data_IF_599630017240
#
_entry.id   IF_599630017240
#
_cell.length_a   1.000
_cell.length_b   1.000
_cell.length_c   1.000
_cell.angle_alpha   90.00
_cell.angle_beta   90.00
_cell.angle_gamma   90.00
#
_symmetry.space_group_name_H-M   'P 1'
#
loop_
_entity.id
_entity.type
_entity.pdbx_description
1 polymer ?
#
# COMPACT_ATOMS: atom_id res chain seq x y z
N UNK A 1 -19.39 1.95 11.62
CA UNK A 1 -18.47 2.75 11.95
C UNK A 1 -17.30 3.25 11.85
N UNK A 2 -16.51 4.50 11.95
CA UNK A 2 -15.60 4.68 11.53
C UNK A 2 -14.10 4.19 11.46
N UNK A 3 -14.00 3.43 13.23
CA UNK A 3 -12.64 2.91 12.96
C UNK A 3 -12.41 1.61 12.09
N UNK A 4 -13.02 0.86 12.13
CA UNK A 4 -13.77 -0.76 11.08
C UNK A 4 -13.37 -0.36 9.78
N UNK A 5 -13.86 0.89 9.29
CA UNK A 5 -13.49 1.24 7.84
C UNK A 5 -12.37 1.76 7.81
N UNK A 6 -11.56 2.84 8.66
CA UNK A 6 -10.01 2.91 8.27
C UNK A 6 -9.10 1.71 8.13
N UNK A 7 -9.81 0.69 9.30
CA UNK A 7 -9.34 -0.57 8.85
C UNK A 7 -9.25 -1.63 7.64
N UNK A 8 -10.05 -1.83 7.18
CA UNK A 8 -11.01 -1.98 5.90
C UNK A 8 -10.29 -1.29 4.53
N UNK A 9 -9.80 -0.19 4.74
CA UNK A 9 -9.75 0.86 4.29
C UNK A 9 -7.90 0.32 4.08
N UNK A 10 -7.31 0.27 5.14
CA UNK A 10 -5.67 0.20 4.94
C UNK A 10 -5.43 -1.30 4.83
N UNK A 11 -6.34 -2.59 5.13
CA UNK A 11 -6.13 -3.47 4.62
C UNK A 11 -6.38 -3.71 2.89
N UNK A 12 -7.02 -2.94 2.02
CA UNK A 12 -7.22 -3.22 1.04
C UNK A 12 -6.16 -2.24 0.42
N UNK A 13 -5.57 -0.82 0.94
CA UNK A 13 -4.28 -0.36 0.23
C UNK A 13 -3.03 -1.02 0.76
N UNK A 14 -2.89 -2.18 1.71
CA UNK A 14 -1.83 -2.81 2.07
C UNK A 14 -1.62 -3.98 0.56
N UNK A 15 -2.82 -4.55 0.23
CA UNK A 15 -2.99 -5.54 -0.80
C UNK A 15 -2.02 -4.80 -2.02
N UNK A 16 -2.50 -3.27 -2.39
CA UNK A 16 -2.26 -2.35 -3.51
C UNK A 16 -0.40 -2.21 -3.81
N UNK A 17 -0.32 -1.51 -2.50
CA UNK A 17 1.26 -1.57 -1.84
C UNK A 17 2.09 -3.08 -2.28
N UNK A 18 1.92 -3.70 -1.65
CA UNK A 18 2.16 -5.43 -1.77
C UNK A 18 2.03 -6.01 -3.51
N UNK A 19 0.89 -5.68 -4.46
CA UNK A 19 0.68 -6.11 -5.66
C UNK A 19 2.20 -5.18 -6.52
N UNK A 20 2.03 -3.72 -6.37
CA UNK A 20 2.78 -2.91 -7.09
C UNK A 20 4.73 -3.64 -6.88
N UNK A 21 4.56 -3.91 -5.55
CA UNK A 21 6.25 -4.59 -5.58
C UNK A 21 6.50 -5.86 -6.33
N UNK A 22 5.39 -6.98 -6.41
CA UNK A 22 5.38 -8.05 -7.36
C UNK A 22 5.08 -8.24 -8.53
N UNK A 23 4.33 -6.71 -9.17
CA UNK A 23 4.04 -6.64 -10.89
C UNK A 23 5.23 -5.68 -11.34
N UNK A 24 6.11 -5.28 -10.72
CA UNK A 24 6.97 -4.40 -10.63
C UNK A 24 8.43 -6.09 -11.04
N UNK A 25 8.66 -6.05 -11.50
CA UNK A 25 9.90 -7.10 -12.58
C UNK A 25 11.18 -6.97 -11.71
N UNK A 26 11.46 -7.14 -10.59
CA UNK A 26 12.34 -6.87 -9.63
C UNK A 26 12.72 -8.50 -9.15
N UNK A 27 13.14 -9.45 -9.69
CA UNK A 27 13.55 -10.95 -9.11
C UNK A 27 13.91 -10.59 -7.90
N UNK A 28 13.91 -11.18 -6.47
CA UNK A 28 14.77 -11.53 -5.67
C UNK A 28 15.84 -10.44 -5.24
N UNK A 29 15.53 -9.94 -3.77
CA UNK A 29 16.14 -10.49 -3.19
C UNK A 29 15.71 -10.34 -1.36
N UNK A 30 15.45 -11.85 -0.67
CA UNK A 30 15.41 -11.63 0.77
C UNK A 30 16.42 -10.23 1.24
N UNK A 31 15.92 -9.60 1.92
CA UNK A 31 16.81 -8.59 2.45
C UNK A 31 16.13 -7.65 2.87
N UNK A 32 15.57 -7.93 4.73
CA UNK A 32 15.01 -6.70 5.72
C UNK A 32 16.71 -6.41 6.35
N UNK A 33 16.85 -5.04 5.29
CA UNK A 33 17.56 -4.58 6.31
C UNK A 33 17.15 -3.27 6.48
N UNK A 34 17.14 -3.51 7.63
CA UNK A 34 16.79 -1.73 8.05
C UNK A 34 18.11 -1.05 8.88
N UNK A 35 18.08 0.08 7.54
CA UNK A 35 19.10 1.27 7.58
C UNK A 35 18.90 2.38 8.77
N UNK A 36 19.32 2.29 10.00
CA UNK A 36 18.75 3.51 10.63
C UNK A 36 18.98 4.84 9.80
N UNK A 37 17.54 5.70 9.00
CA UNK A 37 18.19 6.54 9.01
C UNK A 37 17.11 7.10 7.86
N UNK A 38 17.12 5.94 6.72
CA UNK A 38 15.92 6.37 5.57
C UNK A 38 15.33 4.88 5.47
N UNK A 39 14.13 4.82 6.30
CA UNK A 39 13.09 4.93 5.24
C UNK A 39 12.52 4.53 4.48
N UNK A 40 12.84 4.05 3.18
CA UNK A 40 12.04 3.95 2.05
C UNK A 40 10.77 3.89 2.23
N UNK A 41 9.83 4.74 2.62
CA UNK A 41 8.40 4.29 2.58
C UNK A 41 8.16 4.44 1.62
N UNK A 42 7.30 3.16 0.81
CA UNK A 42 6.77 3.28 -0.58
C UNK A 42 5.72 4.40 -0.42
N UNK A 43 6.06 4.75 -1.73
CA UNK A 43 5.27 6.01 -1.85
C UNK A 43 3.49 5.33 -1.99
N UNK A 44 2.77 6.18 -1.09
CA UNK A 44 1.31 5.99 -1.26
C UNK A 44 0.52 5.99 -2.82
N UNK A 45 0.45 5.24 -3.06
CA UNK A 45 -0.26 4.81 -3.76
C UNK A 45 -2.07 5.98 -4.39
N UNK A 46 -1.27 6.42 -5.46
CA UNK A 46 -3.18 7.86 -5.50
C UNK A 46 -4.45 6.77 -5.67
N UNK A 47 -5.07 7.20 -5.61
CA UNK A 47 -6.53 6.48 -5.70
C UNK A 47 -7.32 7.53 -7.35
N UNK A 48 -7.87 6.71 -8.22
CA UNK A 48 -8.16 6.62 -9.27
C UNK A 48 -9.26 7.86 -9.34
N UNK A 49 -9.46 8.57 -9.98
CA UNK A 49 -10.35 9.85 -10.16
C UNK A 49 -12.15 9.42 -9.54
N UNK A 50 -12.26 8.54 -10.23
CA UNK A 50 -13.78 7.55 -9.70
C UNK A 50 -14.00 7.29 -8.90
N UNK A 51 -12.78 6.89 -7.98
CA UNK A 51 -13.07 6.08 -6.66
C UNK A 51 -12.47 7.25 -5.31
N UNK A 52 -11.95 8.00 -5.42
CA UNK A 52 -11.28 9.36 -4.45
C UNK A 52 -12.27 9.44 -3.74
N UNK A 53 -13.44 10.00 -4.18
CA UNK A 53 -14.72 10.26 -3.37
C UNK A 53 -15.85 9.46 -2.83
N UNK A 54 -15.66 8.03 -3.21
CA UNK A 54 -16.10 7.05 -2.93
C UNK A 54 -15.26 6.21 -1.61
N UNK A 55 -16.03 5.02 -0.52
CA UNK A 55 -16.10 4.00 -0.11
C UNK A 55 -15.17 3.13 -1.25
N UNK A 56 -14.07 3.21 -1.51
CA UNK A 56 -13.25 2.23 -2.34
C UNK A 56 -12.97 0.59 -1.52
N UNK A 57 -13.03 0.92 -0.37
CA UNK A 57 -12.94 -0.53 0.48
C UNK A 57 -14.26 -1.04 0.48
N UNK A 58 -15.53 -0.77 0.30
CA UNK A 58 -16.57 -1.71 0.62
C UNK A 58 -16.54 -3.05 -0.72
#
# INVERSE_FOLDING_TARGET
APISYAHLAAAQMSQFIKGEYDSSDTSSSHGVITIPGNLQIPAMPKLHKKVCTKMFFC
#
